data_IF_523202441827
#
_entry.id   IF_523202441827
#
_cell.length_a   1.000
_cell.length_b   1.000
_cell.length_c   1.000
_cell.angle_alpha   90.00
_cell.angle_beta   90.00
_cell.angle_gamma   90.00
#
_symmetry.space_group_name_H-M   'P 1'
#
loop_
_entity.id
_entity.type
_entity.pdbx_description
1 polymer ?
#
# COMPACT_ATOMS: atom_id res chain seq x y z
N UNK A 1 -16.86 -55.66 -14.95
CA UNK A 1 -15.60 -55.52 -14.78
C UNK A 1 -15.05 -54.31 -15.16
N UNK A 2 -15.07 -53.45 -15.02
CA UNK A 2 -14.43 -52.04 -15.13
C UNK A 2 -13.54 -51.29 -14.41
N UNK A 3 -12.56 -51.10 -15.08
CA UNK A 3 -11.28 -50.57 -14.81
C UNK A 3 -10.31 -49.69 -14.94
N UNK A 4 -10.24 -48.27 -13.41
CA UNK A 4 -9.15 -47.64 -13.35
C UNK A 4 -9.62 -46.08 -14.30
N UNK A 5 -9.77 -45.61 -13.10
CA UNK A 5 -9.04 -44.29 -12.75
C UNK A 5 -8.32 -43.76 -13.72
N UNK A 6 -7.90 -42.35 -13.94
CA UNK A 6 -7.32 -41.07 -13.51
C UNK A 6 -7.46 -39.67 -13.81
N UNK A 7 -7.32 -38.60 -13.11
CA UNK A 7 -6.64 -37.62 -13.42
C UNK A 7 -7.72 -36.33 -14.08
N UNK A 8 -7.64 -35.27 -12.71
CA UNK A 8 -7.47 -33.95 -13.69
C UNK A 8 -8.00 -32.60 -13.16
N UNK A 9 -7.25 -31.93 -12.00
CA UNK A 9 -7.44 -30.30 -12.13
C UNK A 9 -7.38 -29.81 -12.67
N UNK A 10 -8.06 -28.58 -12.97
CA UNK A 10 -7.40 -27.18 -12.80
C UNK A 10 -8.85 -26.57 -13.05
N UNK A 11 -9.64 -25.40 -11.88
CA UNK A 11 -10.30 -24.45 -12.13
C UNK A 11 -9.55 -23.29 -12.29
N UNK A 12 -9.74 -22.51 -13.51
CA UNK A 12 -9.51 -21.14 -13.64
C UNK A 12 -10.13 -20.27 -13.96
N UNK A 13 -10.78 -19.44 -13.26
CA UNK A 13 -10.97 -17.90 -13.23
C UNK A 13 -11.38 -17.24 -14.62
N UNK A 14 -12.19 -16.79 -15.37
CA UNK A 14 -12.87 -15.99 -16.21
C UNK A 14 -13.24 -14.53 -15.65
N UNK A 15 -12.14 -13.54 -15.78
CA UNK A 15 -13.05 -12.40 -15.38
C UNK A 15 -12.18 -11.46 -16.59
N UNK A 16 -13.41 -11.04 -17.17
CA UNK A 16 -13.66 -10.61 -18.82
C UNK A 16 -13.36 -9.37 -18.28
N UNK A 17 -12.22 -8.70 -19.70
CA UNK A 17 -11.40 -7.78 -19.98
C UNK A 17 -12.43 -6.44 -20.41
N UNK A 18 -12.08 -5.37 -19.86
CA UNK A 18 -12.33 -3.82 -19.68
C UNK A 18 -12.16 -3.16 -20.88
N UNK A 19 -12.84 -2.39 -20.93
CA UNK A 19 -12.65 -1.46 -22.48
C UNK A 19 -11.66 -0.73 -23.47
N UNK A 20 -11.50 -0.83 -24.96
CA UNK A 20 -10.52 -0.93 -26.02
C UNK A 20 -10.86 0.88 -25.61
N UNK A 21 -9.89 1.79 -25.66
CA UNK A 21 -9.69 3.29 -26.29
C UNK A 21 -8.56 3.63 -26.91
N UNK A 22 -8.55 4.42 -28.22
CA UNK A 22 -7.84 4.71 -29.08
C UNK A 22 -6.92 5.40 -28.60
N UNK A 23 -5.41 5.44 -28.21
CA UNK A 23 -4.96 6.83 -28.60
C UNK A 23 -4.27 7.39 -29.90
N UNK A 24 -5.19 8.72 -29.87
CA UNK A 24 -4.59 9.07 -31.40
C UNK A 24 -2.54 9.53 -31.42
N UNK A 25 -2.20 9.64 -32.73
CA UNK A 25 -1.21 9.92 -32.79
C UNK A 25 -1.03 11.35 -33.12
N UNK A 26 -0.54 11.89 -32.81
CA UNK A 26 -0.08 13.45 -33.59
C UNK A 26 0.21 15.19 -32.77
N UNK A 27 1.79 15.28 -32.53
CA UNK A 27 2.17 16.31 -33.34
C UNK A 27 3.73 16.51 -32.79
N UNK A 28 4.41 17.11 -33.77
CA UNK A 28 5.98 17.65 -33.55
C UNK A 28 6.35 18.88 -32.79
N UNK A 29 7.67 19.20 -32.27
CA UNK A 29 8.71 20.34 -31.95
C UNK A 29 8.90 20.57 -30.89
N UNK A 30 10.27 21.44 -30.53
CA UNK A 30 11.34 21.10 -30.07
C UNK A 30 12.02 21.27 -29.12
N UNK A 31 13.42 20.92 -28.42
CA UNK A 31 13.59 21.20 -27.13
C UNK A 31 13.95 22.40 -26.43
N UNK A 32 13.73 22.50 -25.86
CA UNK A 32 14.11 24.32 -25.08
C UNK A 32 14.68 24.06 -23.75
N UNK A 33 15.87 24.51 -23.13
CA UNK A 33 16.51 24.99 -22.09
C UNK A 33 16.37 25.91 -21.18
N UNK A 34 16.40 25.41 -19.69
CA UNK A 34 16.92 26.75 -18.42
C UNK A 34 15.76 26.34 -17.63
N UNK A 35 15.48 25.96 -16.45
CA UNK A 35 15.33 26.91 -14.94
C UNK A 35 14.56 26.35 -14.25
N UNK A 36 15.41 26.06 -12.98
CA UNK A 36 14.69 26.11 -11.86
C UNK A 36 13.27 26.03 -11.27
N UNK A 37 12.66 25.40 -10.29
CA UNK A 37 12.06 25.54 -9.35
C UNK A 37 10.45 24.54 -9.05
N UNK A 38 10.74 24.04 -8.02
CA UNK A 38 9.28 23.96 -6.75
C UNK A 38 8.26 23.00 -7.76
N UNK A 39 7.96 22.51 -7.24
CA UNK A 39 6.44 21.73 -6.94
C UNK A 39 6.34 21.51 -5.76
N UNK A 40 5.32 22.20 -5.19
CA UNK A 40 4.49 22.25 -4.16
C UNK A 40 3.27 21.04 -4.24
N UNK A 41 3.02 20.92 -2.95
CA UNK A 41 1.56 19.66 -2.72
C UNK A 41 2.44 19.03 -1.37
N UNK A 42 1.67 19.33 0.14
CA UNK A 42 0.23 19.83 0.24
C UNK A 42 0.01 20.75 1.09
N UNK A 43 -0.82 21.97 0.84
CA UNK A 43 -1.00 23.37 1.95
C UNK A 43 -2.33 22.69 2.00
N UNK A 44 -2.29 22.62 3.51
CA UNK A 44 -3.25 23.29 4.91
C UNK A 44 -4.71 22.09 4.78
N UNK A 45 -5.36 21.23 5.49
CA UNK A 45 -6.24 20.91 5.88
C UNK A 45 -6.65 21.38 7.74
N UNK A 46 -6.10 22.46 8.12
CA UNK A 46 -6.81 22.89 9.30
C UNK A 46 -8.08 22.17 9.86
N UNK A 47 -8.47 21.20 10.97
CA UNK A 47 -9.67 21.19 12.03
C UNK A 47 -10.06 20.05 11.80
N UNK A 48 -9.66 19.45 12.66
CA UNK A 48 -11.02 18.43 13.75
C UNK A 48 -9.58 17.88 14.85
N UNK A 49 -9.26 18.47 15.40
CA UNK A 49 -10.01 18.22 17.17
C UNK A 49 -9.07 17.63 18.09
N UNK A 50 -8.49 18.07 18.62
CA UNK A 50 -8.21 18.42 20.24
C UNK A 50 -7.72 17.09 20.87
N UNK A 51 -6.43 16.32 20.43
CA UNK A 51 -5.36 15.48 21.38
C UNK A 51 -3.67 15.78 20.97
N UNK A 52 -2.99 16.33 21.72
CA UNK A 52 -1.79 16.99 21.19
C UNK A 52 -0.88 15.43 20.91
N UNK A 53 -1.60 14.90 20.44
CA UNK A 53 -0.21 13.34 20.03
C UNK A 53 0.50 13.60 18.69
N UNK A 54 1.29 14.44 18.40
CA UNK A 54 2.18 14.30 17.57
C UNK A 54 2.62 12.92 16.60
N UNK A 55 1.93 12.58 15.72
CA UNK A 55 1.85 11.29 15.07
C UNK A 55 2.94 12.19 13.74
N UNK A 56 3.82 10.79 13.38
CA UNK A 56 4.34 11.32 12.38
C UNK A 56 4.10 11.20 11.40
N UNK A 57 4.75 12.14 9.75
CA UNK A 57 3.93 12.57 8.86
C UNK A 57 3.49 11.45 7.59
N UNK A 58 4.07 10.33 8.10
CA UNK A 58 4.42 8.90 7.35
C UNK A 58 2.47 8.50 7.85
N UNK A 59 2.07 9.17 8.62
CA UNK A 59 0.39 8.82 9.07
C UNK A 59 -0.41 9.96 8.44
N UNK A 60 -1.58 9.97 7.60
CA UNK A 60 -1.97 11.05 7.34
C UNK A 60 -3.72 10.11 7.49
N UNK A 61 -4.09 10.90 7.76
CA UNK A 61 -5.67 10.81 8.03
C UNK A 61 -6.61 11.36 6.94
N UNK A 62 -7.49 10.40 6.33
CA UNK A 62 -7.97 10.84 5.02
C UNK A 62 -9.59 10.88 5.65
N UNK A 63 -10.47 11.72 5.55
CA UNK A 63 -11.47 11.96 6.04
C UNK A 63 -12.72 11.53 4.82
N UNK A 64 -13.81 10.23 4.84
CA UNK A 64 -14.63 10.72 6.78
C UNK A 64 -13.96 9.59 7.44
N UNK A 65 -13.48 8.65 7.96
CA UNK A 65 -12.82 7.51 8.55
C UNK A 65 -11.49 6.53 8.10
N UNK A 66 -10.75 7.01 7.46
CA UNK A 66 -9.87 6.17 6.45
C UNK A 66 -8.70 7.07 7.07
N UNK A 67 -7.46 6.05 6.98
CA UNK A 67 -5.79 6.45 7.31
C UNK A 67 -5.06 5.97 6.23
N UNK A 68 -4.11 7.34 5.19
CA UNK A 68 -3.33 6.81 4.49
C UNK A 68 -2.20 6.33 5.34
N UNK A 69 -0.82 5.31 4.94
CA UNK A 69 0.04 4.84 5.37
C UNK A 69 1.20 5.58 4.54
N UNK A 70 2.42 5.81 4.25
CA UNK A 70 3.47 5.29 3.42
C UNK A 70 4.15 4.51 4.00
N UNK A 71 4.50 3.40 3.51
CA UNK A 71 5.53 2.38 3.47
C UNK A 71 6.71 1.98 2.51
N UNK A 72 7.65 1.85 2.90
CA UNK A 72 8.67 1.54 2.25
C UNK A 72 9.06 0.15 2.54
N UNK A 73 8.51 -0.62 1.23
CA UNK A 73 8.44 -2.27 1.62
C UNK A 73 9.98 -2.58 0.76
N UNK A 74 10.45 -3.63 1.47
CA UNK A 74 11.73 -3.91 1.28
C UNK A 74 11.32 -5.89 0.96
N UNK A 75 11.06 -6.17 -0.31
CA UNK A 75 10.90 -7.35 -0.87
C UNK A 75 12.04 -8.47 -0.66
N UNK A 76 11.26 -9.83 -0.56
CA UNK A 76 12.38 -10.77 -0.60
C UNK A 76 13.34 -11.09 0.82
N UNK A 77 12.38 -10.57 1.91
CA UNK A 77 13.04 -10.96 3.28
C UNK A 77 12.28 -12.12 3.97
N UNK A 78 13.08 -13.04 4.21
CA UNK A 78 13.14 -14.19 4.70
C UNK A 78 11.78 -14.28 5.54
N UNK A 79 11.54 -13.20 6.77
CA UNK A 79 10.11 -12.79 7.14
C UNK A 79 9.35 -11.89 6.91
N UNK A 80 8.40 -11.61 7.23
CA UNK A 80 7.63 -9.96 7.10
C UNK A 80 7.87 -9.71 8.51
N UNK A 81 7.86 -8.36 8.63
CA UNK A 81 7.92 -7.73 9.68
C UNK A 81 8.09 -6.24 9.45
N UNK A 82 7.82 -5.25 10.45
CA UNK A 82 8.00 -3.91 10.50
C UNK A 82 9.26 -3.97 10.95
N UNK A 83 10.56 -3.36 10.32
CA UNK A 83 11.77 -2.90 10.67
C UNK A 83 12.05 -1.48 11.32
N UNK A 84 11.26 -0.56 10.86
CA UNK A 84 11.64 0.46 11.10
C UNK A 84 10.20 1.43 11.30
N UNK A 85 10.28 2.60 12.07
CA UNK A 85 8.88 3.07 12.01
C UNK A 85 9.55 5.18 12.42
N UNK A 86 10.04 5.53 10.76
CA UNK A 86 10.25 6.78 11.04
C UNK A 86 9.09 7.71 10.44
N UNK A 87 9.30 9.13 10.71
CA UNK A 87 8.44 9.85 10.29
C UNK A 87 8.16 10.37 9.16
N UNK A 88 9.01 9.73 7.74
CA UNK A 88 8.25 10.28 6.85
C UNK A 88 7.80 8.79 5.98
N UNK A 89 8.54 7.58 6.72
CA UNK A 89 7.85 5.88 5.87
C UNK A 89 8.14 5.44 7.21
N UNK A 90 7.36 4.21 7.24
CA UNK A 90 7.25 3.01 7.60
C UNK A 90 8.42 1.69 6.98
N UNK A 91 8.69 1.05 7.29
CA UNK A 91 10.06 0.25 6.73
C UNK A 91 9.24 -1.27 7.42
N UNK A 92 8.93 -1.44 6.28
CA UNK A 92 7.93 -2.92 6.00
C UNK A 92 8.89 -3.77 5.42
N UNK A 93 9.77 -5.39 5.93
CA UNK A 93 9.93 -6.65 5.21
C UNK A 93 8.87 -7.26 4.83
N UNK A 94 9.00 -7.92 3.76
CA UNK A 94 7.63 -8.94 3.15
C UNK A 94 8.44 -9.69 2.41
N UNK A 95 7.78 -11.14 2.75
CA UNK A 95 8.67 -12.82 2.18
C UNK A 95 8.10 -13.04 1.70
N UNK A 96 7.39 -12.36 0.57
CA UNK A 96 7.06 -12.53 -0.91
C UNK A 96 8.43 -11.78 -1.77
N UNK A 97 8.27 -12.45 -3.11
CA UNK A 97 9.59 -11.86 -4.30
C UNK A 97 9.09 -10.77 -4.83
N UNK A 98 9.84 -10.16 -4.85
CA UNK A 98 9.05 -8.89 -6.29
C UNK A 98 8.63 -8.47 -7.11
N UNK A 99 7.98 -9.74 -7.44
CA UNK A 99 7.04 -10.80 -8.87
C UNK A 99 5.87 -9.69 -8.10
N UNK A 100 5.08 -8.78 -9.90
CA UNK A 100 4.17 -8.12 -9.82
C UNK A 100 2.87 -8.47 -9.47
N UNK A 101 2.54 -8.27 -8.21
CA UNK A 101 1.64 -8.59 -7.35
C UNK A 101 1.36 -9.28 -5.88
N UNK A 102 2.90 -10.31 -5.92
CA UNK A 102 2.85 -11.07 -4.62
C UNK A 102 3.34 -9.90 -3.80
N UNK A 103 4.14 -9.32 -4.03
CA UNK A 103 4.77 -8.75 -2.72
C UNK A 103 3.50 -8.03 -2.29
N UNK A 104 2.84 -7.47 -2.95
CA UNK A 104 1.81 -6.24 -2.71
C UNK A 104 0.25 -7.11 -1.81
N UNK A 105 0.25 -8.36 -2.40
CA UNK A 105 -0.42 -9.41 -1.74
C UNK A 105 -0.32 -9.71 -0.19
N UNK A 106 1.23 -9.87 -0.23
CA UNK A 106 1.34 -10.33 1.39
C UNK A 106 1.65 -8.67 2.05
N UNK A 107 1.81 -7.71 1.74
CA UNK A 107 1.94 -6.66 2.42
C UNK A 107 0.51 -6.09 2.50
N UNK A 108 -0.60 -6.50 1.95
CA UNK A 108 -2.16 -5.99 2.72
C UNK A 108 -2.41 -7.37 3.61
N UNK A 109 -1.84 -8.47 3.35
CA UNK A 109 -2.00 -9.62 4.20
C UNK A 109 -1.66 -8.89 5.63
N UNK A 110 0.19 -8.69 5.43
CA UNK A 110 0.46 -8.29 6.89
C UNK A 110 0.03 -7.37 7.14
N UNK A 111 -0.47 -5.85 6.60
CA UNK A 111 -0.81 -5.18 7.94
C UNK A 111 -2.25 -5.19 8.21
N UNK A 112 -3.03 -6.27 7.73
CA UNK A 112 -4.39 -6.88 8.25
C UNK A 112 -4.20 -7.07 9.14
N UNK A 113 -2.97 -8.41 9.57
CA UNK A 113 -2.93 -9.08 10.53
C UNK A 113 -2.48 -7.85 11.69
N UNK A 114 -1.25 -7.06 11.46
CA UNK A 114 -0.42 -6.35 12.31
C UNK A 114 -1.85 -5.25 12.98
N UNK A 115 -2.42 -4.73 12.10
CA UNK A 115 -3.36 -3.92 12.54
C UNK A 115 -4.69 -4.47 13.13
N UNK A 116 -5.26 -5.97 13.35
CA UNK A 116 -6.47 -6.26 13.44
C UNK A 116 -7.40 -5.91 12.83
N UNK A 117 -7.55 -5.65 11.49
CA UNK A 117 -8.55 -5.15 10.36
C UNK A 117 -8.77 -6.25 9.32
N UNK A 118 -10.00 -6.30 8.56
CA UNK A 118 -10.47 -6.81 7.74
C UNK A 118 -9.38 -6.33 6.63
N UNK A 119 -9.09 -7.56 5.75
CA UNK A 119 -8.39 -7.37 4.30
C UNK A 119 -8.89 -6.24 3.26
N UNK A 120 -10.17 -6.46 3.64
CA UNK A 120 -11.53 -5.21 2.71
C UNK A 120 -10.64 -3.98 2.93
N UNK A 121 -10.82 -3.34 3.83
CA UNK A 121 -10.30 -2.28 4.48
C UNK A 121 -8.69 -1.76 4.15
N UNK A 122 -8.19 -2.54 4.03
CA UNK A 122 -6.50 -2.41 3.55
C UNK A 122 -6.77 -2.35 2.17
N UNK A 123 -6.15 -1.13 1.31
CA UNK A 123 -5.89 -0.54 0.02
C UNK A 123 -4.60 -0.21 -0.10
N UNK A 124 -4.07 -0.59 -1.64
CA UNK A 124 -3.01 0.20 -1.94
C UNK A 124 -3.70 1.61 -2.30
N UNK A 125 -3.56 2.60 -1.84
CA UNK A 125 -3.68 3.87 -3.04
C UNK A 125 -2.76 4.41 -3.76
N UNK A 126 -1.58 4.08 -3.76
CA UNK A 126 -0.45 4.47 -4.54
C UNK A 126 0.85 3.77 -4.38
N UNK A 127 1.88 3.64 -5.26
CA UNK A 127 2.97 3.35 -5.67
C UNK A 127 3.09 1.75 -5.38
N UNK A 128 2.17 1.08 -6.14
CA UNK A 128 1.85 -0.54 -6.24
C UNK A 128 2.78 -0.96 -7.43
N UNK A 129 3.28 -0.36 -8.26
CA UNK A 129 4.83 -0.88 -8.38
C UNK A 129 6.05 0.02 -7.98
N UNK A 130 6.01 0.71 -7.17
CA UNK A 130 7.36 1.47 -6.40
C UNK A 130 7.75 0.39 -5.14
N UNK A 131 8.89 0.66 -4.58
CA UNK A 131 9.10 0.49 -2.91
C UNK A 131 8.53 1.30 -2.01
N UNK A 132 7.98 2.59 -2.34
CA UNK A 132 7.35 3.39 -1.72
C UNK A 132 5.82 3.04 -2.39
N UNK A 133 5.05 2.51 -1.32
CA UNK A 133 3.15 2.20 -1.05
C UNK A 133 2.98 3.53 -0.44
N UNK A 134 1.42 3.95 -0.81
CA UNK A 134 0.77 4.21 0.11
C UNK A 134 -0.19 3.81 0.31
N UNK A 135 -0.74 2.52 1.11
CA UNK A 135 -1.67 2.11 1.85
C UNK A 135 -2.90 2.69 2.27
N UNK A 136 -3.63 2.58 2.06
CA UNK A 136 -5.26 3.33 3.18
C UNK A 136 -5.76 2.32 3.26
N UNK A 137 -5.86 2.27 4.85
CA UNK A 137 -6.85 1.66 5.60
C UNK A 137 -8.43 2.25 5.93
N UNK A 138 -9.81 2.33 5.55
CA UNK A 138 -10.66 2.45 6.10
C UNK A 138 -11.30 2.28 7.29
N UNK A 139 -12.17 2.25 8.14
CA UNK A 139 -13.03 2.48 9.30
C UNK A 139 -11.70 2.73 10.44
N UNK A 140 -11.16 2.89 10.41
CA UNK A 140 -9.66 2.87 11.36
C UNK A 140 -9.17 4.45 11.87
N UNK A 141 -9.14 4.72 12.69
CA UNK A 141 -8.68 6.25 13.37
C UNK A 141 -7.24 6.09 13.63
N UNK A 142 -6.60 7.44 13.17
CA UNK A 142 -5.47 7.14 12.94
C UNK A 142 -4.63 7.01 14.98
N UNK A 143 -5.12 6.81 15.78
CA UNK A 143 -4.71 6.27 16.96
C UNK A 143 -4.57 4.98 16.91
N UNK A 144 -5.46 4.42 16.67
CA UNK A 144 -5.66 3.03 16.72
C UNK A 144 -4.53 2.58 15.67
N UNK A 145 -3.96 3.20 14.54
CA UNK A 145 -3.07 2.76 13.80
C UNK A 145 -1.93 3.25 14.41
N UNK A 146 -1.03 4.06 14.96
CA UNK A 146 -0.47 4.32 16.28
C UNK A 146 -0.08 3.16 17.11
N UNK A 147 -1.25 2.98 17.75
CA UNK A 147 -0.78 2.02 18.78
C UNK A 147 -0.52 0.63 18.25
N UNK A 148 -1.07 0.16 17.26
CA UNK A 148 -0.49 -1.02 16.37
C UNK A 148 0.40 -1.03 15.90
N UNK A 149 1.36 -0.50 15.43
CA UNK A 149 2.07 -0.27 15.06
C UNK A 149 3.68 -0.15 15.91
N UNK A 150 3.08 0.64 16.97
CA UNK A 150 4.30 0.55 19.01
C UNK A 150 3.84 -0.86 19.04
N UNK A 151 3.34 -1.60 19.55
CA UNK A 151 2.90 -3.01 19.70
C UNK A 151 3.37 -3.81 18.93
N UNK A 152 3.38 -3.65 17.30
CA UNK A 152 4.24 -4.18 16.15
C UNK A 152 5.73 -4.36 16.74
N UNK A 153 6.10 -3.48 16.82
CA UNK A 153 7.98 -2.88 17.12
C UNK A 153 8.12 -3.68 18.34
N UNK A 154 6.93 -3.40 19.34
CA UNK A 154 7.63 -3.65 20.80
C UNK A 154 7.38 -5.41 21.17
N UNK A 155 6.88 -5.90 20.89
CA UNK A 155 7.00 -7.52 20.27
C UNK A 155 8.18 -8.12 19.42
N UNK A 156 9.18 -8.08 20.00
CA UNK A 156 10.13 -8.94 19.61
C UNK A 156 10.24 -10.40 20.86
#
# INVERSE_FOLDING_TARGET
MTVDSLNGLKSKQNYASARKIPFDLGKKMPPAKKGKTKAPKATESIQSSVKTNNYPSCLRSVSPSSVAITIHAKPGSKIASITDFDDDALGVQIDAPAKDGEANAALLDYMSSVLGVKRRQVSIGSGSKSRGKVVIVEEVSLQSVFDALNKALTCE
#
